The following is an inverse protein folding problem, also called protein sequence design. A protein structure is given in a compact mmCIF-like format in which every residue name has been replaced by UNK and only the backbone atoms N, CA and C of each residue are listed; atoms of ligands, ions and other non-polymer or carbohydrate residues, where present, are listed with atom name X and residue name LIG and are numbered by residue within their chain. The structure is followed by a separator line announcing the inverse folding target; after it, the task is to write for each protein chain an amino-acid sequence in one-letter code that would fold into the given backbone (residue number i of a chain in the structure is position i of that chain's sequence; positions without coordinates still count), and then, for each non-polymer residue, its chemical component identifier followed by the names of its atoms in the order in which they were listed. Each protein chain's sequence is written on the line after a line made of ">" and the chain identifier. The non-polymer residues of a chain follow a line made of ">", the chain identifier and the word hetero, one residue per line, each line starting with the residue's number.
data_IF_495928194765
#
_entry.id   IF_495928194765
#
_cell.length_a   1.000
_cell.length_b   1.000
_cell.length_c   1.000
_cell.angle_alpha   90.00
_cell.angle_beta   90.00
_cell.angle_gamma   90.00
#
_symmetry.space_group_name_H-M   'P 1'
#
loop_
_entity.id
_entity.type
_entity.pdbx_description
1 polymer ?
#
# COMPACT_ATOMS: atom_id res chain seq x y z
N UNK A 1 7.01 7.32 3.41
CA UNK A 1 5.32 6.35 3.81
C UNK A 1 5.53 5.63 5.42
N UNK A 2 4.48 6.24 6.22
CA UNK A 2 3.90 5.46 7.61
C UNK A 2 2.85 4.87 7.46
N UNK A 3 2.83 3.14 7.96
CA UNK A 3 1.70 3.16 8.72
C UNK A 3 1.19 3.42 9.46
N UNK A 4 -0.49 3.75 9.81
CA UNK A 4 -1.44 4.28 10.13
C UNK A 4 -1.02 3.45 11.60
N UNK A 5 -1.16 2.54 11.53
CA UNK A 5 -1.34 0.91 12.63
C UNK A 5 -0.29 -0.31 11.63
N UNK A 6 -0.37 -0.71 13.24
CA UNK A 6 -0.13 -2.35 12.81
C UNK A 6 -0.35 -3.10 13.86
N UNK A 7 -1.54 -4.23 13.46
CA UNK A 7 -2.48 -5.22 13.95
C UNK A 7 -3.59 -5.37 13.85
N UNK A 8 -4.19 -6.15 14.10
CA UNK A 8 -5.39 -7.24 13.83
C UNK A 8 -6.73 -6.91 15.01
N UNK A 9 -6.56 -6.43 16.09
CA UNK A 9 -7.07 -5.93 17.19
C UNK A 9 -7.47 -4.64 17.10
N UNK A 10 -8.50 -4.39 18.06
CA UNK A 10 -8.85 -2.93 18.74
C UNK A 10 -8.43 -1.59 17.77
N UNK A 11 -9.34 -1.94 17.04
CA UNK A 11 -8.87 -0.63 15.65
C UNK A 11 -9.91 0.75 15.88
N UNK A 12 -9.77 1.07 17.07
CA UNK A 12 -10.35 2.00 17.82
C UNK A 12 -9.22 3.12 17.70
N UNK A 13 -8.88 4.54 16.90
CA UNK A 13 -8.64 5.64 16.96
C UNK A 13 -8.67 6.25 17.93
N UNK A 14 -7.32 7.06 18.47
CA UNK A 14 -7.76 8.22 19.63
C UNK A 14 -6.86 9.24 19.73
N UNK A 15 -6.95 9.99 20.68
CA UNK A 15 -6.37 11.52 20.24
C UNK A 15 -5.36 11.15 20.76
N UNK A 16 -4.48 10.36 21.34
CA UNK A 16 -3.05 10.20 21.73
C UNK A 16 -2.42 9.93 20.01
N UNK A 17 -2.90 8.42 19.39
CA UNK A 17 -2.02 8.55 18.58
C UNK A 17 -2.27 9.38 17.36
N UNK A 18 -4.00 10.50 16.93
CA UNK A 18 -3.58 11.13 16.50
C UNK A 18 -2.44 12.28 16.89
N UNK A 19 -2.66 12.83 18.23
CA UNK A 19 -1.47 13.58 18.30
C UNK A 19 0.52 13.68 18.30
N UNK A 20 0.59 12.00 18.62
CA UNK A 20 1.64 11.61 18.39
C UNK A 20 2.17 11.58 16.51
N UNK A 21 1.18 10.96 15.55
CA UNK A 21 1.30 12.01 14.53
C UNK A 21 1.44 13.25 14.15
N UNK A 22 0.91 13.71 14.39
CA UNK A 22 0.97 15.37 14.71
C UNK A 22 2.43 16.14 14.74
N UNK A 23 3.13 15.32 15.86
CA UNK A 23 4.60 15.79 16.20
C UNK A 23 5.11 15.12 15.02
N UNK A 24 4.73 13.74 14.58
CA UNK A 24 5.70 13.28 12.86
C UNK A 24 5.45 14.52 11.92
N UNK A 25 4.12 14.69 11.35
CA UNK A 25 3.36 16.05 10.59
C UNK A 25 4.43 16.91 10.44
N UNK A 26 4.46 17.72 11.89
CA UNK A 26 5.09 18.93 12.40
C UNK A 26 6.44 18.74 11.89
N UNK A 27 7.48 17.99 12.28
CA UNK A 27 8.78 17.97 12.05
C UNK A 27 9.11 17.76 10.20
N UNK A 28 8.32 16.65 9.85
CA UNK A 28 8.16 16.37 8.22
C UNK A 28 8.03 17.55 7.55
N UNK A 29 7.62 18.64 8.18
CA UNK A 29 6.75 19.65 7.41
C UNK A 29 7.99 20.77 7.55
N UNK A 30 8.49 21.15 9.14
CA UNK A 30 9.95 21.59 9.17
C UNK A 30 11.00 21.52 7.79
N UNK A 31 10.62 20.09 7.60
CA UNK A 31 12.14 19.62 7.23
C UNK A 31 11.63 19.63 5.55
N UNK A 32 10.69 20.03 4.88
CA UNK A 32 9.76 20.11 3.54
C UNK A 32 10.03 18.49 3.16
N UNK A 33 9.44 18.05 3.97
CA UNK A 33 9.54 16.06 3.41
C UNK A 33 7.73 16.07 3.24
N UNK A 34 7.28 15.37 2.32
CA UNK A 34 6.05 15.01 2.27
C UNK A 34 5.85 13.80 2.93
N UNK A 35 4.96 13.57 3.70
CA UNK A 35 4.26 12.07 4.25
C UNK A 35 3.09 11.77 3.26
N UNK A 36 2.99 10.25 3.78
CA UNK A 36 1.81 9.34 2.94
C UNK A 36 1.39 8.77 3.35
N UNK A 37 0.38 8.25 4.28
CA UNK A 37 -0.76 7.15 5.14
C UNK A 37 -0.47 6.24 4.09
N UNK A 38 -0.56 4.77 4.46
CA UNK A 38 -0.44 4.01 3.19
C UNK A 38 -1.90 3.04 3.98
N UNK A 39 -2.95 2.48 3.07
CA UNK A 39 -3.72 1.91 3.59
C UNK A 39 -2.87 0.11 3.65
N UNK A 40 -3.07 0.01 5.17
CA UNK A 40 -3.49 -0.85 5.96
C UNK A 40 -4.13 -1.59 6.83
N UNK A 41 -4.11 -2.52 7.37
CA UNK A 41 -4.92 -3.12 8.36
C UNK A 41 -5.47 -2.31 9.04
N UNK A 42 -6.68 -2.10 9.73
CA UNK A 42 -7.26 -0.81 10.53
C UNK A 42 -7.77 0.09 9.90
N UNK A 43 -8.57 0.29 8.71
CA UNK A 43 -8.91 1.72 7.86
C UNK A 43 -9.21 2.62 8.85
N UNK A 44 -9.68 2.10 10.19
CA UNK A 44 -10.40 3.61 10.80
C UNK A 44 -9.46 4.30 11.50
N UNK A 45 -8.27 4.02 11.67
CA UNK A 45 -6.68 4.76 11.68
C UNK A 45 -6.28 5.58 10.29
N UNK A 46 -6.56 5.04 9.56
CA UNK A 46 -6.29 6.06 8.06
C UNK A 46 -7.08 7.10 7.92
N UNK A 47 -8.38 6.53 8.14
CA UNK A 47 -9.43 7.82 7.96
C UNK A 47 -9.25 8.75 8.98
N UNK A 48 -8.98 8.48 10.02
CA UNK A 48 -8.86 9.16 11.27
C UNK A 48 -7.26 10.10 11.00
N UNK A 49 -6.71 9.57 10.45
CA UNK A 49 -5.40 10.85 10.44
C UNK A 49 -5.74 11.36 8.58
N UNK A 50 -5.98 10.87 7.97
CA UNK A 50 -6.66 11.58 6.45
C UNK A 50 -7.90 12.56 6.59
N UNK A 51 -8.48 12.31 7.85
CA UNK A 51 -9.16 13.72 8.74
C UNK A 51 -8.70 14.73 9.12
N UNK A 52 -8.00 14.21 10.38
CA UNK A 52 -7.34 14.84 11.14
C UNK A 52 -6.44 15.98 10.56
N UNK A 53 -5.42 15.66 9.12
CA UNK A 53 -4.43 16.21 8.90
C UNK A 53 -5.00 16.78 6.95
N UNK A 54 -6.51 16.84 6.69
CA UNK A 54 -7.20 17.44 5.62
C UNK A 54 -6.58 18.39 5.15
N UNK A 55 -5.72 19.40 5.85
CA UNK A 55 -5.90 20.82 5.63
C UNK A 55 -4.26 20.85 5.38
N UNK A 56 -3.49 19.68 5.87
CA UNK A 56 -2.06 19.57 5.41
C UNK A 56 -1.26 18.98 4.00
N UNK A 57 -0.85 19.97 3.16
CA UNK A 57 -0.68 20.11 1.68
C UNK A 57 0.52 18.60 1.96
N UNK A 58 1.22 18.59 2.72
CA UNK A 58 2.30 17.74 2.56
C UNK A 58 1.88 16.42 3.19
N UNK A 59 0.79 15.86 3.79
CA UNK A 59 0.34 14.98 3.74
C UNK A 59 -0.07 14.07 2.49
N UNK A 60 -0.19 12.99 2.17
CA UNK A 60 -0.78 12.28 1.09
C UNK A 60 -1.23 10.68 1.45
N UNK A 61 -1.43 10.22 0.62
CA UNK A 61 -2.31 9.03 0.50
C UNK A 61 -0.79 8.02 -0.30
N UNK A 62 -0.99 6.80 0.43
CA UNK A 62 -0.19 5.56 -0.64
C UNK A 62 -0.97 4.70 -0.68
N UNK A 63 -1.12 4.58 -2.07
CA UNK A 63 -2.04 3.40 -2.44
C UNK A 63 -0.63 2.26 -2.60
N UNK A 64 -1.30 0.99 -1.64
CA UNK A 64 -0.67 -0.31 -1.84
C UNK A 64 -2.00 -1.16 -2.32
N UNK A 65 -1.17 -1.51 -3.52
CA UNK A 65 -2.23 -2.24 -4.15
C UNK A 65 -2.31 -4.00 -3.87
N UNK A 66 -1.83 -4.55 -2.81
CA UNK A 66 -1.65 -5.37 -2.91
C UNK A 66 -3.04 -5.56 -1.30
N UNK A 67 -2.41 -4.74 -0.25
CA UNK A 67 -3.19 -4.38 0.91
C UNK A 67 -4.87 -4.11 0.83
N UNK A 68 -5.17 -3.48 -0.38
CA UNK A 68 -6.54 -2.73 -0.63
C UNK A 68 -6.84 -4.33 -1.04
N UNK A 69 -6.57 -5.69 -1.68
CA UNK A 69 -7.11 -6.82 -1.92
C UNK A 69 -6.99 -7.33 -0.59
N UNK A 70 -5.95 -7.57 -0.18
CA UNK A 70 -5.98 -8.15 1.41
C UNK A 70 -6.37 -7.65 2.36
N UNK A 71 -6.03 -6.46 2.93
CA UNK A 71 -6.44 -6.05 4.45
C UNK A 71 -7.51 -5.34 4.01
N UNK A 72 -8.18 -4.49 3.02
CA UNK A 72 -9.22 -3.32 2.64
C UNK A 72 -10.11 -4.37 1.58
N UNK A 73 -9.89 -5.98 1.49
CA UNK A 73 -11.11 -6.59 0.88
C UNK A 73 -11.31 -6.11 -0.53
N UNK A 74 -10.56 -5.60 -0.76
CA UNK A 74 -10.89 -5.48 -2.43
C UNK A 74 -11.68 -3.68 -2.26
N UNK A 75 -12.23 -3.09 -1.13
CA UNK A 75 -12.49 -1.90 -0.52
C UNK A 75 -11.98 -0.37 -2.25
N UNK A 76 -12.46 0.14 -2.61
CA UNK A 76 -11.53 1.27 -3.50
C UNK A 76 -11.25 2.14 -2.73
N UNK A 77 -10.05 2.45 -2.07
CA UNK A 77 -9.30 3.41 -1.19
C UNK A 77 -9.16 4.16 -2.56
N UNK A 78 -8.99 4.11 -3.51
CA UNK A 78 -9.05 5.63 -4.37
C UNK A 78 -9.82 6.28 -4.34
N UNK A 79 -11.62 5.42 -4.12
CA UNK A 79 -12.50 6.67 -4.16
C UNK A 79 -12.85 7.07 -2.64
N UNK A 80 -11.83 6.91 -1.88
CA UNK A 80 -12.05 8.07 -0.97
C UNK A 80 -10.46 9.01 -0.11
N UNK A 81 -9.30 8.58 -1.07
CA UNK A 81 -8.15 8.86 -0.96
C UNK A 81 -6.79 9.78 -1.94
N UNK A 82 -7.64 9.21 -3.64
CA UNK A 82 -7.20 9.55 -4.80
C UNK A 82 -6.77 10.76 -5.15
N UNK A 83 -7.25 11.99 -4.21
CA UNK A 83 -7.48 13.20 -4.48
C UNK A 83 -5.66 13.65 -3.87
N UNK A 84 -5.34 12.47 -3.00
CA UNK A 84 -4.43 12.96 -2.07
C UNK A 84 -3.10 12.21 -2.67
N UNK A 85 -3.21 11.29 -3.07
CA UNK A 85 -2.72 10.21 -4.07
C UNK A 85 -1.46 10.36 -4.32
N UNK A 86 -0.11 10.66 -3.72
CA UNK A 86 1.17 11.39 -3.55
C UNK A 86 2.53 9.73 -3.66
N UNK A 87 1.79 9.05 -3.12
CA UNK A 87 3.03 7.47 -2.94
C UNK A 87 1.85 6.10 -3.56
N UNK A 88 3.35 5.22 -4.14
CA UNK A 88 2.37 4.03 -4.60
C UNK A 88 3.40 2.57 -4.07
N UNK A 89 2.88 1.77 -3.60
CA UNK A 89 3.31 0.67 -3.05
C UNK A 89 2.60 -0.31 -4.18
N UNK A 90 3.71 -1.06 -5.46
CA UNK A 90 2.68 -1.73 -6.02
C UNK A 90 3.30 -2.73 -5.97
N UNK A 91 2.43 -4.43 -5.51
CA UNK A 91 2.68 -5.31 -5.18
C UNK A 91 1.56 -5.98 -5.64
N UNK A 92 1.37 -7.64 -6.31
CA UNK A 92 0.33 -8.22 -6.53
C UNK A 92 -0.07 -9.20 -5.08
N UNK A 93 -1.29 -9.09 -5.09
CA UNK A 93 -1.92 -10.58 -3.70
C UNK A 93 -3.02 -11.36 -4.45
N UNK A 94 -3.40 -12.33 -3.35
CA UNK A 94 -4.70 -13.31 -3.41
C UNK A 94 -5.48 -12.85 -2.53
N UNK A 95 -5.71 -11.85 -2.18
CA UNK A 95 -6.62 -11.42 -1.22
C UNK A 95 -6.69 -12.52 -0.12
N UNK A 96 -7.80 -12.35 0.63
CA UNK A 96 -7.50 -12.41 2.01
C UNK A 96 -8.10 -14.40 1.40
N UNK A 97 -7.55 -15.14 2.45
CA UNK A 97 -7.66 -16.95 2.57
C UNK A 97 -8.56 -17.42 3.20
N UNK A 98 -8.93 -16.32 4.33
CA UNK A 98 -10.22 -17.41 5.23
C UNK A 98 -11.34 -16.01 6.01
N UNK A 99 -12.09 -16.58 6.71
CA UNK A 99 -12.69 -15.47 7.24
C UNK A 99 -12.68 -13.83 7.53
N UNK A 100 -11.55 -13.77 8.61
CA UNK A 100 -10.58 -12.85 8.91
C UNK A 100 -9.62 -12.80 8.45
N UNK A 101 -9.04 -11.35 8.11
CA UNK A 101 -7.62 -10.85 7.35
C UNK A 101 -6.53 -11.43 8.36
N UNK A 102 -5.65 -12.02 7.51
CA UNK A 102 -4.54 -12.01 8.04
C UNK A 102 -3.33 -11.44 7.93
N UNK A 103 -1.78 -11.44 8.45
CA UNK A 103 -0.59 -10.96 8.06
C UNK A 103 -0.23 -11.88 6.89
N UNK A 104 -0.50 -13.09 7.35
CA UNK A 104 -0.18 -14.40 6.28
C UNK A 104 -0.57 -13.93 4.76
N UNK A 105 -1.67 -13.47 4.64
CA UNK A 105 -2.11 -13.24 3.43
C UNK A 105 -1.48 -11.64 2.38
N UNK A 106 -0.62 -10.86 3.45
CA UNK A 106 -0.13 -10.25 3.21
C UNK A 106 1.29 -10.32 2.18
N UNK A 107 1.04 -10.76 0.67
CA UNK A 107 2.12 -11.40 -0.26
C UNK A 107 3.16 -11.02 -0.64
N UNK A 108 2.80 -10.00 -0.89
CA UNK A 108 3.49 -8.39 -1.69
C UNK A 108 4.43 -9.75 -3.28
N UNK A 109 3.50 -10.27 -3.94
CA UNK A 109 3.89 -10.87 -5.21
C UNK A 109 4.16 -9.77 -6.35
N UNK A 110 5.12 -10.25 -7.42
CA UNK A 110 5.01 -9.70 -8.79
C UNK A 110 3.96 -9.16 -9.20
N UNK A 111 3.81 -8.24 -9.78
CA UNK A 111 2.43 -7.54 -10.88
C UNK A 111 2.07 -8.68 -11.75
N UNK A 112 1.18 -9.30 -11.50
CA UNK A 112 0.38 -10.28 -12.43
C UNK A 112 0.40 -12.02 -11.93
N UNK A 113 1.14 -11.85 -10.84
CA UNK A 113 1.30 -13.31 -10.44
C UNK A 113 0.16 -13.67 -9.29
N UNK A 114 -0.77 -12.52 -8.92
CA UNK A 114 -1.91 -12.72 -8.20
C UNK A 114 -3.08 -12.21 -8.50
N UNK A 115 -3.94 -11.38 -8.00
CA UNK A 115 -5.45 -11.44 -8.48
C UNK A 115 -5.66 -9.84 -8.59
N UNK A 116 -4.80 -9.25 -8.40
CA UNK A 116 -4.93 -7.84 -8.36
C UNK A 116 -5.05 -7.43 -9.84
N UNK A 117 -6.98 -6.79 -10.32
CA UNK A 117 -7.14 -6.11 -11.80
C UNK A 117 -5.96 -5.43 -11.84
N UNK A 118 -4.77 -5.03 -12.34
CA UNK A 118 -4.25 -3.93 -12.82
C UNK A 118 -4.85 -2.87 -13.75
N UNK A 119 -5.59 -3.19 -14.65
CA UNK A 119 -6.72 -1.93 -16.02
C UNK A 119 -7.21 -1.39 -14.67
N UNK A 120 -7.95 -1.84 -13.37
CA UNK A 120 -8.26 -1.18 -12.77
C UNK A 120 -7.98 -0.23 -12.27
N UNK A 121 -6.56 -0.65 -11.43
CA UNK A 121 -5.98 -0.15 -10.64
C UNK A 121 -5.48 1.40 -11.67
N UNK A 122 -4.48 0.94 -12.63
CA UNK A 122 -4.66 2.08 -13.55
C UNK A 122 -5.37 2.81 -13.79
N UNK A 123 -6.04 2.50 -14.34
CA UNK A 123 -7.98 3.25 -14.58
C UNK A 123 -7.99 4.57 -13.26
N UNK A 124 -7.77 4.07 -12.03
CA UNK A 124 -7.86 5.12 -10.91
C UNK A 124 -6.49 6.08 -10.76
N UNK A 125 -5.59 5.53 -10.80
CA UNK A 125 -4.19 6.32 -10.67
C UNK A 125 -4.10 7.36 -11.87
N UNK A 126 -4.38 7.25 -13.34
CA UNK A 126 -4.51 8.04 -14.41
C UNK A 126 -5.83 8.82 -13.94
N UNK A 127 -7.05 8.98 -13.45
CA UNK A 127 -8.06 9.50 -13.19
C UNK A 127 -7.69 10.70 -12.13
N UNK A 128 -6.51 10.13 -10.88
CA UNK A 128 -6.53 11.21 -9.88
C UNK A 128 -5.66 11.98 -10.38
N UNK A 129 -4.60 11.97 -11.59
CA UNK A 129 -3.94 12.88 -11.74
C UNK A 129 -2.39 12.87 -11.23
N UNK A 130 -2.28 11.53 -10.55
CA UNK A 130 -0.92 11.08 -10.22
C UNK A 130 0.22 11.23 -11.07
N UNK A 131 1.49 11.83 -10.97
CA UNK A 131 2.48 11.84 -12.29
C UNK A 131 3.74 11.79 -11.35
N UNK A 132 3.79 11.02 -9.85
CA UNK A 132 4.98 10.42 -9.45
C UNK A 132 5.64 9.44 -9.84
N UNK A 133 6.54 8.71 -9.24
CA UNK A 133 7.19 7.51 -9.80
C UNK A 133 6.03 6.27 -9.06
N UNK A 134 5.97 4.96 -10.10
CA UNK A 134 5.55 3.33 -9.33
C UNK A 134 6.37 2.86 -8.65
N UNK A 135 6.11 3.45 -7.62
CA UNK A 135 6.93 2.58 -6.57
C UNK A 135 6.68 1.15 -6.22
N UNK A 136 7.23 0.09 -6.39
CA UNK A 136 7.00 -1.71 -6.35
C UNK A 136 7.79 -1.67 -4.74
N UNK A 137 6.86 -2.33 -3.86
CA UNK A 137 7.23 -3.07 -2.66
C UNK A 137 7.06 -4.46 -2.83
N UNK A 138 8.39 -4.85 -3.13
CA UNK A 138 8.16 -7.05 -3.51
C UNK A 138 8.70 -7.68 -2.18
N UNK A 139 8.25 -8.69 -2.01
CA UNK A 139 9.49 -9.56 -1.52
C UNK A 139 9.50 -10.69 -1.84
N UNK A 140 11.26 -11.67 -1.36
CA UNK A 140 11.56 -12.22 -1.78
C UNK A 140 11.29 -13.77 -0.57
N UNK A 141 10.95 -13.48 0.68
CA UNK A 141 10.76 -14.10 1.38
C UNK A 141 9.54 -14.73 1.58
N UNK A 142 9.35 -15.92 1.80
CA UNK A 142 7.78 -16.31 2.19
C UNK A 142 7.50 -16.45 3.51
N UNK A 143 5.90 -16.08 3.33
CA UNK A 143 5.27 -16.05 4.88
C UNK A 143 5.48 -17.41 5.38
N UNK A 144 5.61 -17.71 6.60
CA UNK A 144 5.51 -18.62 7.62
C UNK A 144 4.29 -19.94 6.91
N UNK A 145 4.87 -21.07 6.54
CA UNK A 145 4.11 -21.90 5.88
C UNK A 145 3.36 -21.68 4.20
N UNK A 146 3.98 -20.85 3.78
CA UNK A 146 4.05 -20.25 2.61
C UNK A 146 4.69 -20.75 1.76
N UNK A 147 4.87 -20.88 0.21
CA UNK A 147 5.77 -20.83 -0.57
C UNK A 147 5.24 -20.06 -1.84
N UNK A 148 4.83 -18.94 -1.54
CA UNK A 148 4.48 -18.31 -2.77
C UNK A 148 5.67 -17.27 -3.59
N UNK A 149 6.94 -17.18 -2.74
CA UNK A 149 8.16 -16.35 -3.08
C UNK A 149 9.19 -17.39 -3.70
N UNK A 150 8.66 -19.28 -3.55
CA UNK A 150 10.15 -20.07 -3.87
C UNK A 150 10.23 -19.64 -5.32
N UNK A 151 9.75 -19.29 -6.49
CA UNK A 151 10.10 -19.45 -7.68
C UNK A 151 11.01 -17.75 -7.78
N UNK A 152 10.76 -16.11 -7.06
CA UNK A 152 11.82 -15.39 -6.81
C UNK A 152 13.04 -15.77 -6.32
N UNK A 153 12.99 -16.26 -5.44
CA UNK A 153 14.03 -16.50 -4.26
C UNK A 153 15.15 -17.35 -4.96
N UNK A 154 14.91 -18.37 -5.99
CA UNK A 154 15.57 -18.94 -6.96
C UNK A 154 16.42 -18.28 -8.25
N UNK A 155 15.01 -17.34 -8.40
CA UNK A 155 15.76 -16.41 -9.85
C UNK A 155 17.27 -15.97 -9.80
N UNK A 156 17.66 -15.43 -8.14
CA UNK A 156 19.02 -14.83 -7.95
C UNK A 156 18.59 -13.09 -8.12
N UNK A 157 19.25 -12.09 -7.59
CA UNK A 157 19.01 -10.85 -7.42
C UNK A 157 18.97 -9.93 -8.90
N UNK A 158 19.56 -10.30 -9.69
CA UNK A 158 19.85 -9.56 -10.77
C UNK A 158 18.34 -9.95 -11.50
N UNK A 159 18.59 -11.30 -12.06
CA UNK A 159 17.13 -12.03 -12.79
C UNK A 159 15.77 -11.10 -12.01
N UNK A 160 15.59 -11.20 -10.67
CA UNK A 160 14.65 -11.26 -10.19
C UNK A 160 14.17 -9.43 -10.19
N UNK A 161 15.10 -8.82 -10.05
CA UNK A 161 15.03 -6.99 -10.52
C UNK A 161 14.59 -7.11 -12.25
N UNK A 162 15.02 -8.22 -13.27
CA UNK A 162 14.86 -7.41 -14.17
C UNK A 162 13.31 -8.12 -14.55
N UNK A 163 13.19 -9.69 -14.01
CA UNK A 163 11.56 -9.91 -13.84
C UNK A 163 10.68 -8.90 -13.09
N UNK A 164 11.05 -8.29 -12.37
CA UNK A 164 10.06 -7.33 -11.49
C UNK A 164 9.76 -5.91 -12.51
N UNK A 165 11.14 -5.46 -12.86
CA UNK A 165 11.06 -4.36 -13.94
C UNK A 165 9.88 -4.46 -14.50
N UNK A 166 10.22 -6.04 -15.93
CA UNK A 166 9.38 -6.13 -16.92
C UNK A 166 7.85 -6.38 -16.14
N UNK A 167 7.56 -6.25 -15.10
CA UNK A 167 6.27 -6.87 -15.10
C UNK A 167 5.54 -5.68 -14.32
N UNK A 168 5.97 -4.50 -13.32
CA UNK A 168 5.81 -3.39 -13.79
C UNK A 168 5.62 -2.05 -15.00
N UNK A 169 6.38 -2.62 -16.05
CA UNK A 169 6.26 -1.55 -17.07
C UNK A 169 4.71 -2.41 -17.71
N UNK A 170 4.71 -3.45 -17.60
CA UNK A 170 3.69 -4.41 -18.07
C UNK A 170 1.91 -3.67 -17.48
N UNK A 171 2.26 -3.63 -16.34
CA UNK A 171 0.95 -3.33 -15.37
C UNK A 171 0.58 -2.04 -15.71
N UNK A 172 2.10 -1.08 -15.73
CA UNK A 172 1.69 0.32 -15.55
C UNK A 172 1.10 1.01 -17.12
N UNK A 173 1.07 -0.06 -17.90
CA UNK A 173 0.45 0.14 -19.57
C UNK A 173 -1.07 -0.65 -19.40
N UNK A 174 -1.37 -1.13 -18.19
CA UNK A 174 -2.81 -1.88 -18.55
C UNK A 174 -4.08 -0.46 -18.03
#
# INVERSE_FOLDING_TARGET
>A
VLHPFIGFRDHTPNRIGIDNFRRVVEAADRAGIALSFENVEGEEYLAALMDAFSDCPHVGFCLDTGHELCYNRGKNMMALYGDRLNHTHFNDNRGVSGADIDWLDDLHLVMGDGAVNWNWVMSRIRASGYTGPLMCELSLTNKPGKHTQDAYAAMGMEKFYRFAYERALWASRQ
#
